data_IF_063636237942
#
_entry.id   IF_063636237942
#
_cell.length_a   1.000
_cell.length_b   1.000
_cell.length_c   1.000
_cell.angle_alpha   90.00
_cell.angle_beta   90.00
_cell.angle_gamma   90.00
#
_symmetry.space_group_name_H-M   'P 1'
#
loop_
_entity.id
_entity.type
_entity.pdbx_description
1 polymer ?
#
# COMPACT_ATOMS: atom_id res chain seq x y z
N UNK A 1 -21.79 -15.11 7.05
CA UNK A 1 -20.76 -14.19 7.42
C UNK A 1 -20.94 -12.68 7.68
N UNK A 2 -20.64 -12.11 8.43
CA UNK A 2 -20.79 -10.80 9.01
C UNK A 2 -19.77 -10.02 7.62
N UNK A 3 -20.11 -8.75 7.25
CA UNK A 3 -19.52 -7.78 6.44
C UNK A 3 -18.49 -7.42 6.67
N UNK A 4 -17.81 -7.45 7.71
CA UNK A 4 -16.63 -6.97 8.68
C UNK A 4 -15.47 -7.88 8.15
N UNK A 5 -16.54 -9.42 8.46
CA UNK A 5 -15.53 -10.21 8.40
C UNK A 5 -14.66 -11.17 7.02
N UNK A 6 -15.99 -10.70 6.02
CA UNK A 6 -16.00 -10.92 4.82
C UNK A 6 -14.47 -9.71 4.07
N UNK A 7 -14.90 -8.15 4.77
CA UNK A 7 -13.85 -7.47 4.23
C UNK A 7 -12.62 -7.49 5.16
N UNK A 8 -12.60 -7.85 6.19
CA UNK A 8 -11.24 -8.56 6.85
C UNK A 8 -10.19 -9.51 6.14
N UNK A 9 -11.07 -10.86 5.56
CA UNK A 9 -10.65 -12.03 4.54
C UNK A 9 -10.37 -11.22 3.37
N UNK A 10 -10.55 -10.42 2.72
CA UNK A 10 -10.52 -9.68 1.05
C UNK A 10 -9.36 -9.18 1.24
N UNK A 11 -9.12 -8.10 2.20
CA UNK A 11 -7.89 -7.32 3.11
C UNK A 11 -7.03 -8.41 2.75
N UNK A 12 -6.82 -9.50 4.07
CA UNK A 12 -6.12 -10.27 4.39
C UNK A 12 -5.14 -11.27 3.21
N UNK A 13 -6.21 -11.85 2.57
CA UNK A 13 -5.52 -12.31 1.04
C UNK A 13 -4.65 -11.47 0.14
N UNK A 14 -5.54 -10.48 -0.15
CA UNK A 14 -4.76 -9.49 -0.58
C UNK A 14 -3.59 -8.50 -0.44
N UNK A 15 -3.42 -8.56 0.97
CA UNK A 15 -1.74 -8.45 1.53
C UNK A 15 -1.12 -9.84 1.77
N UNK A 16 -1.64 -10.91 1.93
CA UNK A 16 -0.46 -12.30 1.86
C UNK A 16 -0.41 -12.66 -0.14
N UNK A 17 -1.74 -12.32 -0.69
CA UNK A 17 -0.79 -12.17 -1.95
C UNK A 17 0.28 -11.20 -2.45
N UNK A 18 0.33 -10.38 -2.24
CA UNK A 18 1.26 -8.99 -2.48
C UNK A 18 2.42 -9.50 -2.11
N UNK A 19 2.18 -9.60 -0.85
CA UNK A 19 3.54 -10.07 0.22
C UNK A 19 4.20 -11.43 0.02
N UNK A 20 3.65 -12.48 -0.93
CA UNK A 20 4.49 -13.49 -1.62
C UNK A 20 5.05 -13.36 -2.84
N UNK A 21 4.36 -12.38 -3.95
CA UNK A 21 4.98 -12.10 -5.02
C UNK A 21 5.87 -11.02 -4.54
N UNK A 22 6.27 -10.04 -3.90
CA UNK A 22 7.22 -9.35 -3.30
C UNK A 22 8.38 -10.25 -3.23
N UNK A 23 7.91 -10.84 -1.75
CA UNK A 23 9.30 -12.31 -1.68
C UNK A 23 9.82 -13.46 -2.68
N UNK A 24 9.12 -13.86 -3.30
CA UNK A 24 9.31 -14.67 -4.25
C UNK A 24 10.31 -14.06 -5.14
N UNK A 25 9.41 -12.61 -5.98
CA UNK A 25 10.46 -11.94 -6.95
C UNK A 25 11.80 -11.41 -6.27
N UNK A 26 11.92 -11.44 -5.02
CA UNK A 26 12.97 -10.78 -4.50
C UNK A 26 13.87 -11.81 -4.47
N UNK A 27 13.68 -13.09 -3.68
CA UNK A 27 14.68 -14.23 -3.75
C UNK A 27 14.91 -14.90 -5.39
N UNK A 28 14.22 -14.72 -5.87
CA UNK A 28 14.48 -14.87 -7.79
C UNK A 28 15.41 -13.91 -8.28
N UNK A 29 15.40 -12.83 -8.09
CA UNK A 29 16.25 -11.56 -8.65
C UNK A 29 17.46 -11.69 -7.59
N UNK A 30 17.74 -11.97 -5.93
CA UNK A 30 18.88 -12.03 -5.39
C UNK A 30 19.57 -13.07 -5.90
N UNK A 31 19.00 -14.71 -6.66
CA UNK A 31 19.41 -16.17 -7.04
C UNK A 31 20.17 -15.56 -8.26
N UNK A 32 19.16 -15.37 -9.33
CA UNK A 32 19.74 -14.95 -10.49
C UNK A 32 20.72 -13.51 -10.84
N UNK A 33 20.48 -12.60 -10.13
CA UNK A 33 20.82 -10.78 -11.00
C UNK A 33 22.04 -10.51 -9.87
N UNK A 34 22.51 -11.74 -8.39
CA UNK A 34 23.47 -11.14 -7.48
C UNK A 34 24.74 -10.93 -8.33
N UNK A 35 25.52 -10.03 -8.06
CA UNK A 35 27.06 -9.91 -8.73
C UNK A 35 26.73 -9.68 -10.48
N UNK A 36 25.73 -10.06 -10.54
CA UNK A 36 25.63 -10.03 -12.42
C UNK A 36 25.02 -8.88 -12.83
N UNK A 37 25.04 -9.02 -14.47
CA UNK A 37 24.88 -7.52 -15.18
C UNK A 37 23.30 -7.87 -15.46
N UNK A 38 22.62 -6.60 -15.87
CA UNK A 38 21.31 -6.28 -15.52
C UNK A 38 21.05 -7.35 -16.75
N UNK A 39 19.08 -7.19 -16.13
CA UNK A 39 18.78 -7.72 -17.77
C UNK A 39 17.98 -6.46 -18.01
N UNK A 40 18.42 -6.26 -19.32
CA UNK A 40 17.54 -5.05 -19.98
C UNK A 40 16.36 -5.67 -20.58
N UNK A 41 15.32 -5.64 -19.90
CA UNK A 41 13.78 -5.67 -20.40
C UNK A 41 13.69 -4.77 -21.62
N UNK A 42 13.21 -3.37 -21.68
CA UNK A 42 13.40 -2.42 -22.34
C UNK A 42 14.54 -1.40 -22.76
N UNK A 43 15.30 -1.92 -23.48
CA UNK A 43 16.49 -0.72 -23.59
C UNK A 43 16.70 0.56 -23.52
N UNK A 44 17.16 0.92 -22.43
CA UNK A 44 16.67 2.67 -22.25
C UNK A 44 15.26 3.14 -21.32
N UNK A 45 15.11 2.16 -21.25
CA UNK A 45 13.75 2.31 -20.49
C UNK A 45 13.19 1.59 -18.87
N UNK A 46 13.71 0.05 -19.29
CA UNK A 46 12.96 -1.14 -18.03
C UNK A 46 14.22 -1.93 -17.95
N UNK A 47 14.98 -2.43 -16.91
CA UNK A 47 16.07 -3.33 -16.45
C UNK A 47 15.47 -3.78 -15.39
N UNK A 48 16.01 -4.51 -14.91
CA UNK A 48 15.92 -5.85 -14.00
C UNK A 48 17.71 -5.26 -13.11
N UNK A 49 18.12 -4.96 -12.09
CA UNK A 49 18.87 -4.64 -11.54
C UNK A 49 19.20 -5.54 -9.73
N UNK A 50 19.87 -6.02 -9.40
CA UNK A 50 19.89 -6.53 -8.11
C UNK A 50 20.41 -5.60 -7.38
N UNK A 51 19.69 -4.34 -6.02
CA UNK A 51 20.40 -3.27 -5.67
C UNK A 51 20.00 -3.76 -3.91
N UNK A 52 20.53 -3.40 -3.03
CA UNK A 52 19.86 -3.13 -1.55
C UNK A 52 19.86 -2.18 -1.26
N UNK A 53 19.01 -1.24 -0.69
CA UNK A 53 18.58 -0.13 0.02
C UNK A 53 18.44 -0.39 1.51
N UNK A 54 19.15 0.54 2.29
CA UNK A 54 19.16 0.63 3.59
C UNK A 54 18.18 1.89 4.49
N UNK A 55 17.58 2.26 3.33
CA UNK A 55 16.66 3.41 4.13
C UNK A 55 15.77 4.54 3.20
N UNK A 56 15.45 3.64 2.25
CA UNK A 56 14.39 4.83 1.07
C UNK A 56 15.21 5.51 0.16
N UNK A 57 14.19 6.00 -0.60
CA UNK A 57 14.75 6.99 -1.94
C UNK A 57 15.60 8.00 -1.60
N UNK A 58 16.57 8.18 -2.77
CA UNK A 58 17.50 9.41 -2.68
C UNK A 58 18.37 9.51 -1.65
N UNK A 59 18.59 7.62 -1.08
CA UNK A 59 19.78 8.01 -0.16
C UNK A 59 19.00 8.62 1.84
N UNK A 60 18.18 9.20 1.14
CA UNK A 60 17.73 9.92 2.54
C UNK A 60 17.21 8.59 3.65
N UNK A 61 17.39 8.60 4.55
CA UNK A 61 17.89 7.67 6.09
C UNK A 61 18.33 6.36 6.32
N UNK A 62 19.47 6.28 5.40
CA UNK A 62 20.68 5.57 5.49
C UNK A 62 21.31 5.65 6.84
N UNK A 63 21.54 6.86 7.48
CA UNK A 63 21.71 6.74 8.91
C UNK A 63 20.16 6.33 10.04
N UNK A 64 18.79 6.38 9.77
CA UNK A 64 18.24 5.96 10.66
C UNK A 64 17.08 5.01 9.56
N UNK A 65 17.70 3.40 9.34
CA UNK A 65 16.68 2.26 9.32
C UNK A 65 15.32 2.20 9.92
N UNK A 66 16.15 2.27 11.19
CA UNK A 66 14.54 1.88 12.47
C UNK A 66 12.92 3.02 11.72
N UNK A 67 13.68 3.89 11.11
CA UNK A 67 12.64 4.54 11.44
C UNK A 67 11.32 4.46 10.15
N UNK A 68 12.05 3.51 9.16
CA UNK A 68 11.04 2.92 7.97
C UNK A 68 10.30 1.74 8.83
N UNK A 69 11.01 0.90 9.20
CA UNK A 69 11.00 0.01 10.10
C UNK A 69 9.86 0.64 11.60
N UNK A 70 10.24 1.55 11.65
CA UNK A 70 8.77 2.07 13.22
C UNK A 70 7.48 2.44 12.20
N UNK A 71 7.50 3.21 11.07
CA UNK A 71 6.27 3.65 10.42
C UNK A 71 5.71 2.45 9.63
N UNK A 72 6.24 1.44 9.09
CA UNK A 72 5.93 0.05 8.79
C UNK A 72 4.96 -0.50 9.61
N UNK A 73 5.45 -0.39 10.90
CA UNK A 73 4.78 -1.15 12.14
C UNK A 73 3.34 -0.53 12.40
N UNK A 74 3.50 1.21 12.70
CA UNK A 74 2.44 1.35 13.03
C UNK A 74 1.38 2.12 11.55
N UNK A 75 2.00 1.81 10.53
CA UNK A 75 0.98 1.61 9.17
C UNK A 75 0.23 0.47 9.11
N UNK A 76 0.80 -1.11 9.84
CA UNK A 76 0.29 -1.93 9.43
C UNK A 76 -0.24 -2.47 10.37
N UNK A 77 -0.33 -1.56 11.92
CA UNK A 77 -1.22 -1.80 13.05
C UNK A 77 -2.16 -0.77 13.18
N UNK A 78 -2.79 0.44 12.05
CA UNK A 78 -3.16 0.67 12.41
C UNK A 78 -4.33 0.17 10.69
N UNK A 79 -3.81 -0.26 10.25
CA UNK A 79 -4.37 -1.15 8.90
C UNK A 79 -5.53 -2.38 9.63
N UNK A 80 -4.62 -3.16 10.57
CA UNK A 80 -5.14 -3.92 11.94
C UNK A 80 -6.40 -3.65 12.13
N UNK A 81 -6.50 -2.60 13.20
CA UNK A 81 -7.40 -1.73 13.65
C UNK A 81 -8.86 -1.52 12.70
N UNK A 82 -7.94 -1.08 11.69
CA UNK A 82 -9.21 -0.41 10.35
C UNK A 82 -10.11 -1.63 10.14
N UNK A 83 -9.51 -2.81 9.92
CA UNK A 83 -9.94 -4.17 9.26
C UNK A 83 -11.06 -4.54 10.63
N UNK A 84 -10.86 -4.22 11.49
CA UNK A 84 -11.99 -4.90 12.53
C UNK A 84 -13.62 -4.24 11.88
N UNK A 85 -13.44 -3.29 11.35
CA UNK A 85 -14.98 -3.14 11.22
C UNK A 85 -15.30 -2.88 9.96
N UNK A 86 -16.30 -3.36 9.26
CA UNK A 86 -16.84 -3.01 8.01
C UNK A 86 -16.57 -2.30 7.10
N UNK A 87 -15.38 -2.44 5.95
CA UNK A 87 -15.23 -1.62 5.21
C UNK A 87 -15.49 -1.82 3.15
N UNK A 88 -15.47 -1.33 2.82
CA UNK A 88 -15.81 -1.13 1.28
C UNK A 88 -14.71 -1.79 0.46
N UNK A 89 -15.12 -2.87 -0.26
CA UNK A 89 -14.69 -3.47 -1.22
C UNK A 89 -12.85 -2.92 -1.90
N UNK A 90 -13.12 -1.56 -2.40
CA UNK A 90 -12.26 -1.29 -2.79
C UNK A 90 -11.22 -0.64 -2.08
N UNK A 91 -11.96 -0.10 -0.83
CA UNK A 91 -10.50 0.38 0.72
C UNK A 91 -10.25 -1.14 1.17
N UNK A 92 -10.77 -2.29 1.02
CA UNK A 92 -10.49 -3.43 1.54
C UNK A 92 -8.92 -3.96 1.11
N UNK A 93 -8.98 -3.53 -0.75
CA UNK A 93 -8.02 -4.68 -1.61
C UNK A 93 -7.15 -3.49 -1.30
N UNK A 94 -7.31 -1.47 -1.36
CA UNK A 94 -6.24 -0.77 -1.20
C UNK A 94 -5.44 -0.91 -0.26
N UNK A 95 -5.99 -1.50 1.20
CA UNK A 95 -5.29 -1.94 2.86
C UNK A 95 -4.55 -2.77 2.83
N UNK A 96 -5.11 -3.99 1.87
CA UNK A 96 -4.56 -5.07 2.02
C UNK A 96 -2.96 -4.85 1.25
N UNK A 97 -2.64 -4.24 -0.14
CA UNK A 97 -1.94 -4.41 -0.96
C UNK A 97 -1.17 -3.27 -0.06
N UNK A 98 -1.39 -2.25 0.87
CA UNK A 98 -0.46 -1.20 1.86
C UNK A 98 -0.20 -2.07 2.31
N UNK A 99 -0.85 -3.08 3.40
CA UNK A 99 -0.23 -4.19 4.48
C UNK A 99 0.58 -5.30 3.32
N UNK A 100 0.56 -5.98 2.60
CA UNK A 100 1.10 -6.67 2.24
C UNK A 100 2.74 -6.33 1.62
N UNK A 101 2.81 -4.97 1.10
CA UNK A 101 3.98 -4.17 0.69
C UNK A 101 4.83 -3.87 1.74
N UNK A 102 4.09 -3.12 2.78
CA UNK A 102 4.80 -2.96 4.03
C UNK A 102 5.46 -3.99 4.87
N UNK A 103 4.59 -5.53 4.89
CA UNK A 103 5.34 -6.08 5.41
C UNK A 103 6.38 -7.21 4.42
N UNK A 104 6.16 -6.77 3.43
CA UNK A 104 7.14 -7.34 2.25
C UNK A 104 9.03 -6.43 3.02
N UNK A 105 8.56 -5.30 2.53
CA UNK A 105 9.69 -4.45 3.27
C UNK A 105 10.31 -4.30 4.53
N UNK A 106 9.24 -4.97 5.79
CA UNK A 106 9.18 -5.05 6.41
C UNK A 106 10.21 -6.64 6.77
N UNK A 107 9.95 -7.68 6.53
CA UNK A 107 10.23 -8.53 6.35
C UNK A 107 12.23 -8.66 5.92
N UNK A 108 12.45 -8.21 4.97
CA UNK A 108 13.61 -8.04 4.49
C UNK A 108 14.69 -7.19 5.87
N UNK A 109 13.89 -6.40 6.07
CA UNK A 109 14.79 -5.55 7.17
C UNK A 109 15.07 -6.50 8.49
N UNK A 110 13.94 -7.28 8.67
CA UNK A 110 14.32 -8.64 9.91
C UNK A 110 15.23 -9.63 9.09
N UNK A 111 15.14 -10.13 8.21
CA UNK A 111 15.78 -11.14 7.83
C UNK A 111 17.39 -10.62 7.49
N UNK A 112 17.68 -9.70 7.16
CA UNK A 112 19.16 -8.86 6.68
C UNK A 112 19.77 -8.36 7.68
N UNK A 113 19.59 -8.28 8.67
CA UNK A 113 20.07 -7.61 9.88
C UNK A 113 20.10 -7.08 11.17
N UNK A 114 20.57 -7.14 12.26
CA UNK A 114 19.87 -6.80 13.65
C UNK A 114 19.37 -5.88 13.98
N UNK A 115 18.08 -6.00 14.84
CA UNK A 115 17.13 -5.11 15.23
C UNK A 115 16.47 -4.22 14.10
N UNK A 116 16.02 -4.71 13.21
CA UNK A 116 15.42 -3.91 11.64
C UNK A 116 16.25 -3.20 11.33
N UNK A 117 17.81 -3.73 11.07
CA UNK A 117 18.57 -2.39 10.17
C UNK A 117 18.53 -3.18 8.77
N UNK A 118 18.22 -4.55 8.68
CA UNK A 118 18.42 -5.09 7.60
C UNK A 118 18.07 -4.14 6.04
N UNK A 119 18.72 -4.42 4.51
CA UNK A 119 18.69 -3.89 3.55
C UNK A 119 17.55 -4.27 2.68
N UNK A 120 16.43 -3.62 2.46
CA UNK A 120 15.64 -4.34 0.99
C UNK A 120 16.02 -4.36 -0.12
N UNK A 121 15.79 -5.42 -0.51
CA UNK A 121 16.16 -5.95 -2.01
C UNK A 121 15.46 -4.79 -2.76
N UNK A 122 15.95 -4.37 -3.83
CA UNK A 122 14.99 -3.47 -4.88
C UNK A 122 15.51 -3.94 -6.24
N UNK A 123 14.62 -4.33 -7.60
CA UNK A 123 15.30 -4.61 -8.89
C UNK A 123 14.09 -4.24 -9.80
N UNK A 124 13.41 -2.96 -9.90
CA UNK A 124 13.18 -2.19 -10.95
C UNK A 124 13.71 -1.56 -11.25
N UNK A 125 14.32 -1.16 -12.43
CA UNK A 125 14.81 0.47 -12.70
C UNK A 125 14.47 1.29 -14.28
N UNK A 126 13.53 2.06 -13.70
CA UNK A 126 13.34 3.16 -14.55
C UNK A 126 14.04 3.32 -15.43
N UNK A 127 15.16 3.88 -15.38
CA UNK A 127 16.20 4.52 -15.26
C UNK A 127 16.21 6.32 -14.99
N UNK A 128 15.35 6.30 -14.98
CA UNK A 128 14.46 7.91 -14.34
C UNK A 128 14.10 8.29 -13.09
N UNK A 129 14.06 7.20 -12.63
CA UNK A 129 13.08 6.89 -11.03
C UNK A 129 14.41 6.33 -9.88
N UNK A 130 14.66 6.61 -8.83
CA UNK A 130 14.90 5.21 -8.05
C UNK A 130 14.47 3.54 -8.34
N UNK A 131 15.54 2.59 -8.13
CA UNK A 131 14.93 1.01 -8.30
C UNK A 131 14.04 1.49 -7.22
N UNK A 132 13.13 0.30 -7.29
CA UNK A 132 11.98 -0.44 -6.11
C UNK A 132 11.63 -1.50 -6.83
N UNK A 133 10.72 -1.90 -6.06
CA UNK A 133 10.50 -3.15 -5.66
C UNK A 133 9.01 -3.37 -5.96
N UNK A 134 8.04 -5.02 -5.79
CA UNK A 134 7.20 -5.14 -5.72
C UNK A 134 6.31 -4.87 -4.48
N UNK A 135 6.64 -4.51 -3.60
CA UNK A 135 5.85 -4.28 -2.52
C UNK A 135 5.81 -2.68 -2.66
N UNK A 136 7.16 -1.50 -2.95
CA UNK A 136 6.72 -0.13 -3.25
C UNK A 136 5.64 -0.61 -4.25
N UNK A 137 5.21 -1.10 -5.23
CA UNK A 137 4.39 -0.78 -6.10
C UNK A 137 3.14 -1.00 -5.65
N UNK A 138 3.35 -1.98 -4.96
CA UNK A 138 2.00 -2.26 -3.72
C UNK A 138 1.53 -1.33 -2.98
N UNK A 139 2.31 -0.55 -2.45
CA UNK A 139 2.11 0.63 -1.55
C UNK A 139 1.37 1.43 -2.04
N UNK A 140 1.96 2.16 -3.48
CA UNK A 140 1.69 3.51 -4.11
C UNK A 140 0.56 3.24 -4.76
N UNK A 141 0.60 1.63 -5.26
CA UNK A 141 -1.04 1.27 -6.06
C UNK A 141 -2.00 0.93 -4.88
N UNK A 142 -2.24 0.96 -4.59
CA UNK A 142 -3.03 0.89 -2.73
C UNK A 142 -3.14 2.36 -1.66
N UNK A 143 -1.97 3.30 -2.31
CA UNK A 143 -2.63 4.48 -1.82
C UNK A 143 -3.21 5.50 -2.93
N UNK A 144 -2.92 4.75 -3.80
CA UNK A 144 -3.65 5.98 -5.23
C UNK A 144 -5.23 5.26 -5.35
N UNK A 145 -5.57 4.00 -5.42
CA UNK A 145 -7.12 3.54 -4.79
C UNK A 145 -7.49 3.96 -3.59
N UNK A 146 -6.68 3.97 -2.56
CA UNK A 146 -7.49 4.76 -1.19
C UNK A 146 -7.67 6.06 -1.46
N UNK A 147 -6.89 6.44 -2.29
CA UNK A 147 -7.29 8.56 -2.47
C UNK A 147 -8.59 8.18 -3.27
N UNK A 148 -8.70 7.18 -4.47
CA UNK A 148 -10.10 6.99 -5.51
C UNK A 148 -10.93 7.34 -4.46
N UNK A 149 -10.74 5.74 -3.98
CA UNK A 149 -11.96 5.54 -3.08
C UNK A 149 -13.00 6.57 -2.05
N UNK A 150 -11.54 7.49 -1.73
CA UNK A 150 -12.19 8.59 -0.88
C UNK A 150 -13.08 9.78 -1.52
N UNK A 151 -12.74 9.81 -2.82
CA UNK A 151 -13.37 11.07 -3.47
C UNK A 151 -14.87 10.71 -4.02
N UNK A 152 -14.96 9.03 -4.34
CA UNK A 152 -16.62 8.31 -4.36
C UNK A 152 -16.82 8.34 -3.39
N UNK A 153 -16.84 8.71 -2.30
CA UNK A 153 -17.51 8.77 -1.07
C UNK A 153 -17.90 10.02 -0.38
N UNK A 154 -17.39 11.18 -0.69
CA UNK A 154 -17.89 12.42 -0.70
C UNK A 154 -19.13 13.06 -1.51
N UNK A 155 -19.29 12.88 -2.73
CA UNK A 155 -20.39 12.61 -3.57
C UNK A 155 -21.44 12.28 -3.10
N UNK A 156 -21.45 10.75 -2.53
CA UNK A 156 -23.17 10.38 -2.08
C UNK A 156 -23.60 11.04 -1.17
N UNK A 157 -22.53 11.74 -0.34
CA UNK A 157 -22.92 12.06 1.14
C UNK A 157 -23.31 13.96 0.94
N UNK A 158 -23.20 14.60 -0.52
CA UNK A 158 -23.59 15.66 -1.10
C UNK A 158 -24.99 15.48 -1.03
N UNK A 159 -25.56 14.25 -2.09
CA UNK A 159 -26.65 14.11 -2.42
C UNK A 159 -27.58 13.78 -1.69
N UNK A 160 -27.29 12.87 -0.86
CA UNK A 160 -28.24 12.61 0.16
C UNK A 160 -28.14 13.63 1.31
N UNK A 161 -27.73 15.03 1.20
CA UNK A 161 -27.89 16.17 2.39
C UNK A 161 -28.89 17.04 1.43
N UNK A 162 -28.49 16.84 0.34
CA UNK A 162 -29.40 17.68 -0.61
C UNK A 162 -30.90 17.14 -0.84
N UNK A 163 -30.82 15.95 -1.15
CA UNK A 163 -32.54 15.44 -1.00
C UNK A 163 -33.28 15.50 0.49
N UNK A 164 -32.44 15.23 1.51
CA UNK A 164 -33.10 15.79 3.04
C UNK A 164 -33.25 17.01 3.27
N UNK A 165 -32.97 18.20 2.52
CA UNK A 165 -33.85 19.49 2.44
C UNK A 165 -34.90 19.39 3.72
N UNK A 166 -35.42 20.70 4.40
CA UNK A 166 -36.50 20.95 5.08
C UNK A 166 -37.99 21.02 4.36
N UNK A 167 -38.78 20.17 4.50
CA UNK A 167 -39.89 20.07 3.47
C UNK A 167 -40.68 21.18 3.78
N UNK A 168 -40.93 22.67 3.02
CA UNK A 168 -41.42 23.61 3.03
C UNK A 168 -42.54 23.04 3.69
N UNK A 169 -42.66 24.12 5.28
CA UNK A 169 -43.93 23.88 5.84
C UNK A 169 -44.74 25.47 5.07
N UNK A 170 -45.93 24.74 4.38
CA UNK A 170 -46.67 25.76 3.67
C UNK A 170 -47.54 26.93 4.29
N UNK A 171 -47.84 28.12 3.94
CA UNK A 171 -48.63 29.04 5.00
C UNK A 171 -49.83 28.62 5.26
N UNK A 172 -49.64 28.10 6.42
CA UNK A 172 -51.58 28.11 6.78
C UNK A 172 -51.89 29.36 7.22
N UNK A 173 -53.45 29.15 6.29
CA UNK A 173 -53.99 29.99 5.62
C UNK A 173 -54.81 30.82 7.18
N UNK A 174 -54.83 32.15 7.48
CA UNK A 174 -56.10 32.95 8.57
C UNK A 174 -56.94 32.85 7.43
N UNK A 175 -58.12 32.32 7.89
CA UNK A 175 -59.55 32.92 7.85
C UNK A 175 -60.60 33.18 8.83
N UNK A 176 -61.52 33.87 8.28
CA UNK A 176 -61.67 35.91 8.73
C UNK A 176 -62.19 35.70 10.16
#
# INVERSE_FOLDING_TARGET
>A
MGAARRSALLLYAVAAGALLLDQVSKAWVEQTLAGRPPIRVIPGILSLNYTTNSGGAFGFGESAPWLFAGATIVVSAVIVVVSMRPIRTPVAVALGLILGGALGNLADRVAGGTGFTGRVTDFIDLQVWPVFNVADTAIVTGAVLLAISSFDGTDERAETSEASGPAATGPGGAEP
#
